data_IF_421461523448
#
_entry.id   IF_421461523448
#
_cell.length_a   1.000
_cell.length_b   1.000
_cell.length_c   1.000
_cell.angle_alpha   90.00
_cell.angle_beta   90.00
_cell.angle_gamma   90.00
#
_symmetry.space_group_name_H-M   'P 1'
#
loop_
_entity.id
_entity.type
_entity.pdbx_description
1 polymer ?
#
# COMPACT_ATOMS: atom_id res chain seq x y z
N UNK A 1 20.55 -36.65 6.34
CA UNK A 1 20.00 -36.63 5.09
C UNK A 1 19.08 -35.12 4.42
N UNK A 2 20.02 -34.46 4.03
CA UNK A 2 18.99 -33.37 3.27
C UNK A 2 17.99 -33.91 2.69
N UNK A 3 16.76 -33.40 3.28
CA UNK A 3 15.91 -33.76 2.74
C UNK A 3 15.34 -33.02 1.02
N UNK A 4 15.01 -33.23 0.26
CA UNK A 4 15.30 -32.59 -1.08
C UNK A 4 13.72 -32.55 -1.18
N UNK A 5 12.87 -31.44 -0.75
CA UNK A 5 11.76 -30.76 -0.78
C UNK A 5 11.00 -31.52 -2.08
N UNK A 6 11.50 -31.24 -2.76
CA UNK A 6 11.25 -31.46 -4.26
C UNK A 6 10.92 -33.04 -4.52
N UNK A 7 11.69 -34.17 -3.75
CA UNK A 7 11.33 -35.19 -4.26
C UNK A 7 9.89 -35.69 -4.05
N UNK A 8 8.97 -34.97 -3.15
CA UNK A 8 7.22 -35.14 -2.75
C UNK A 8 6.68 -34.15 -3.45
N UNK A 9 7.15 -33.26 -4.63
CA UNK A 9 6.18 -33.02 -5.41
C UNK A 9 6.11 -33.48 -6.78
N UNK A 10 5.38 -32.92 -7.75
CA UNK A 10 5.56 -32.81 -9.32
C UNK A 10 5.09 -31.77 -9.88
N UNK A 11 4.90 -30.52 -9.17
CA UNK A 11 5.08 -29.43 -9.52
C UNK A 11 5.11 -28.47 -8.73
N UNK A 12 5.84 -27.49 -8.20
CA UNK A 12 5.74 -26.41 -7.89
C UNK A 12 4.83 -25.37 -7.39
N UNK A 13 3.86 -25.32 -7.83
CA UNK A 13 2.45 -24.99 -7.60
C UNK A 13 2.07 -25.69 -6.83
N UNK A 14 2.51 -26.58 -6.09
CA UNK A 14 2.16 -27.27 -4.92
C UNK A 14 2.21 -26.34 -3.55
N UNK A 15 3.38 -26.09 -4.04
CA UNK A 15 4.16 -25.50 -2.50
C UNK A 15 3.90 -23.84 -2.61
N UNK A 16 3.79 -23.24 -3.79
CA UNK A 16 3.63 -21.92 -4.13
C UNK A 16 3.00 -21.84 -5.20
N UNK A 17 1.34 -21.56 -5.45
CA UNK A 17 0.58 -20.90 -6.56
C UNK A 17 0.94 -19.84 -6.73
N UNK A 18 0.70 -19.45 -8.56
CA UNK A 18 0.72 -18.25 -8.85
C UNK A 18 -0.30 -18.37 -10.06
N UNK A 19 -1.26 -17.87 -10.21
CA UNK A 19 -2.74 -17.85 -11.05
C UNK A 19 -2.79 -16.17 -11.99
N UNK A 20 -2.05 -16.36 -13.06
CA UNK A 20 -2.16 -15.13 -13.71
C UNK A 20 -3.62 -15.17 -14.58
N UNK A 21 -4.26 -14.13 -14.47
CA UNK A 21 -5.70 -14.20 -14.70
C UNK A 21 -6.37 -12.63 -15.12
N UNK A 22 -7.79 -12.63 -16.14
CA UNK A 22 -8.12 -11.66 -16.57
C UNK A 22 -9.37 -11.35 -16.09
N UNK A 23 -9.73 -10.05 -15.51
CA UNK A 23 -11.24 -9.92 -14.45
C UNK A 23 -12.05 -10.00 -16.14
N UNK A 24 -13.49 -10.45 -15.81
CA UNK A 24 -14.36 -10.11 -16.78
C UNK A 24 -15.77 -9.32 -16.37
N UNK A 25 -16.62 -8.98 -16.99
CA UNK A 25 -17.97 -7.68 -16.80
C UNK A 25 -17.22 -6.57 -15.85
N UNK A 26 -18.32 -5.71 -16.31
CA UNK A 26 -18.63 -4.78 -15.52
C UNK A 26 -17.37 -3.58 -15.30
N UNK A 27 -17.18 -2.91 -14.34
CA UNK A 27 -16.07 -1.70 -14.35
C UNK A 27 -14.87 -2.79 -14.11
N UNK A 28 -14.22 -3.99 -13.79
CA UNK A 28 -12.97 -4.41 -13.92
C UNK A 28 -12.72 -5.05 -15.33
N UNK A 29 -13.61 -5.41 -15.97
CA UNK A 29 -13.24 -5.86 -17.09
C UNK A 29 -12.09 -5.58 -17.97
N UNK A 30 -11.19 -6.81 -17.96
CA UNK A 30 -10.13 -6.69 -18.97
C UNK A 30 -8.73 -6.24 -17.63
N UNK A 31 -9.07 -5.73 -16.46
CA UNK A 31 -8.13 -5.90 -15.48
C UNK A 31 -7.66 -7.29 -14.97
N UNK A 32 -5.87 -7.16 -15.13
CA UNK A 32 -5.01 -8.19 -15.05
C UNK A 32 -5.24 -8.81 -13.52
N UNK A 33 -5.20 -9.69 -13.15
CA UNK A 33 -4.96 -10.13 -11.52
C UNK A 33 -3.83 -11.03 -11.19
N UNK A 34 -3.40 -11.32 -10.53
CA UNK A 34 -2.05 -12.28 -10.07
C UNK A 34 -2.80 -12.59 -8.78
N UNK A 35 -2.90 -13.67 -8.57
CA UNK A 35 -3.32 -14.39 -7.34
C UNK A 35 -1.82 -15.51 -7.15
N UNK A 36 -1.83 -15.34 -5.81
CA UNK A 36 -0.50 -15.88 -5.37
C UNK A 36 -0.82 -16.55 -3.86
N UNK A 37 0.03 -17.73 -3.69
CA UNK A 37 0.14 -18.37 -2.28
C UNK A 37 1.37 -18.55 -1.59
N UNK A 38 1.82 -18.52 -0.65
CA UNK A 38 3.42 -18.66 -0.35
C UNK A 38 3.48 -20.25 0.29
N UNK A 39 2.36 -21.12 0.48
CA UNK A 39 2.65 -22.33 0.58
C UNK A 39 2.48 -22.39 2.28
N UNK A 40 2.16 -21.22 3.15
CA UNK A 40 2.16 -21.26 4.43
C UNK A 40 0.99 -20.79 4.36
N UNK A 41 0.41 -19.76 5.25
CA UNK A 41 -0.80 -18.68 5.71
C UNK A 41 -1.44 -17.54 4.65
N UNK A 42 -0.58 -17.53 3.98
CA UNK A 42 -0.69 -16.04 3.08
C UNK A 42 -1.11 -16.29 1.83
N UNK A 43 -2.46 -15.65 1.38
CA UNK A 43 -2.98 -15.45 -0.20
C UNK A 43 -2.85 -14.09 -0.78
N UNK A 44 -1.82 -13.55 -1.63
CA UNK A 44 -1.72 -12.17 -2.06
C UNK A 44 -2.78 -12.19 -3.35
N UNK A 45 -3.25 -10.99 -3.96
CA UNK A 45 -4.13 -10.68 -5.33
C UNK A 45 -3.48 -9.34 -5.05
N UNK A 46 -2.73 -9.44 -6.79
CA UNK A 46 -2.06 -8.10 -6.98
C UNK A 46 -2.59 -7.84 -8.51
N UNK A 47 -3.24 -6.61 -8.29
CA UNK A 47 -3.39 -6.22 -9.91
C UNK A 47 -2.46 -5.22 -10.46
N UNK A 48 -1.55 -5.86 -11.94
CA UNK A 48 -0.82 -5.08 -12.67
C UNK A 48 -1.25 -3.76 -13.28
N UNK A 49 -2.69 -3.90 -13.53
CA UNK A 49 -3.45 -2.83 -14.11
C UNK A 49 -3.79 -1.50 -13.24
N UNK A 50 -3.10 -1.81 -11.52
CA UNK A 50 -3.59 -0.51 -10.72
C UNK A 50 -2.57 -0.94 -9.87
N UNK A 51 -1.19 -0.22 -9.95
CA UNK A 51 -0.13 0.07 -9.42
C UNK A 51 1.11 -1.22 -9.34
N UNK A 52 0.77 -2.57 -9.62
CA UNK A 52 0.89 -3.57 -8.83
C UNK A 52 0.58 -3.61 -7.43
N UNK A 53 -0.65 -2.83 -6.73
CA UNK A 53 -0.87 -2.66 -5.67
C UNK A 53 -1.58 -4.35 -5.64
N UNK A 54 -1.41 -4.50 -3.97
CA UNK A 54 -2.22 -5.63 -3.37
C UNK A 54 -3.86 -5.37 -2.96
N UNK A 55 -4.59 -5.65 -3.83
CA UNK A 55 -5.84 -5.55 -3.50
C UNK A 55 -6.49 -6.33 -2.63
N UNK A 56 -6.06 -7.78 -2.52
CA UNK A 56 -6.41 -8.28 -1.22
C UNK A 56 -5.27 -9.32 -0.63
N UNK A 57 -5.11 -9.09 0.85
CA UNK A 57 -3.85 -10.12 1.07
C UNK A 57 -5.13 -10.82 2.57
N UNK A 58 -4.56 -12.24 2.64
CA UNK A 58 -5.50 -13.32 3.47
C UNK A 58 -4.58 -13.84 4.07
N UNK A 59 -4.52 -13.66 5.39
CA UNK A 59 -3.62 -14.58 6.50
C UNK A 59 -4.88 -15.98 6.95
N UNK A 60 -4.51 -16.95 6.88
CA UNK A 60 -5.40 -18.03 7.50
C UNK A 60 -6.39 -18.31 6.82
N UNK A 61 -6.80 -17.92 5.86
CA UNK A 61 -8.03 -17.73 4.78
C UNK A 61 -8.71 -16.81 5.18
N UNK A 62 -8.54 -15.81 6.63
CA UNK A 62 -9.33 -14.35 6.40
C UNK A 62 -8.62 -13.79 5.87
N UNK A 63 -9.88 -13.08 5.65
CA UNK A 63 -9.17 -11.23 4.48
C UNK A 63 -8.74 -10.63 5.71
N UNK A 64 -7.51 -9.46 5.71
CA UNK A 64 -6.79 -8.34 6.29
C UNK A 64 -7.72 -6.98 6.10
N UNK A 65 -7.94 -6.99 4.93
CA UNK A 65 -8.06 -5.50 4.57
C UNK A 65 -9.55 -5.01 4.16
N UNK A 66 -9.84 -3.51 3.96
CA UNK A 66 -11.27 -3.10 3.47
C UNK A 66 -11.52 -3.37 1.93
N UNK A 67 -12.73 -3.90 1.08
CA UNK A 67 -13.11 -3.90 0.07
C UNK A 67 -14.19 -2.72 -0.33
N UNK A 68 -13.62 -1.69 -1.11
CA UNK A 68 -14.74 -0.68 -1.20
C UNK A 68 -15.35 -0.79 -2.10
N UNK A 69 -16.82 -0.85 -1.65
CA UNK A 69 -18.22 -1.09 -2.79
C UNK A 69 -18.14 -0.58 -4.45
N UNK A 70 -16.75 0.22 -4.66
CA UNK A 70 -16.70 0.01 -6.37
C UNK A 70 -16.06 -1.32 -6.85
N UNK A 71 -15.45 -1.95 -5.89
CA UNK A 71 -14.82 -3.37 -6.62
C UNK A 71 -13.38 -2.97 -7.51
N UNK A 72 -13.51 -3.79 -7.58
CA UNK A 72 -12.12 -3.39 -8.43
C UNK A 72 -12.44 -3.08 -10.09
N UNK A 73 -11.87 -1.80 -10.21
CA UNK A 73 -12.23 -0.87 -11.20
C UNK A 73 -10.96 -0.69 -12.26
N UNK A 74 -11.32 -0.68 -13.41
CA UNK A 74 -10.06 -1.11 -14.60
C UNK A 74 -9.63 0.33 -14.95
N UNK A 75 -8.36 1.02 -14.95
CA UNK A 75 -7.34 2.16 -14.57
C UNK A 75 -8.09 2.98 -15.98
N UNK A 76 -9.39 2.17 -17.30
CA UNK A 76 -9.71 3.19 -18.12
C UNK A 76 -11.07 4.34 -17.70
N UNK A 77 -11.54 3.84 -16.35
CA UNK A 77 -12.58 4.66 -16.21
C UNK A 77 -11.86 5.65 -14.74
N UNK A 78 -10.32 5.77 -15.27
CA UNK A 78 -9.62 6.84 -13.81
C UNK A 78 -10.22 8.09 -14.45
N UNK A 79 -10.51 9.14 -13.28
CA UNK A 79 -10.61 10.78 -13.69
C UNK A 79 -10.07 11.38 -12.55
N UNK A 80 -9.83 12.42 -12.65
CA UNK A 80 -8.10 12.79 -12.06
C UNK A 80 -9.40 14.57 -11.76
N UNK A 81 -10.26 14.36 -11.80
CA UNK A 81 -11.40 15.98 -11.65
C UNK A 81 -11.81 15.69 -10.05
N UNK A 82 -11.15 16.54 -9.05
CA UNK A 82 -11.42 16.69 -8.04
C UNK A 82 -11.16 15.23 -6.58
N UNK A 83 -12.44 14.88 -6.88
CA UNK A 83 -12.48 13.58 -5.72
C UNK A 83 -12.65 12.73 -6.12
N UNK A 84 -13.12 12.37 -7.91
CA UNK A 84 -13.54 11.55 -8.69
C UNK A 84 -12.83 10.31 -8.74
N UNK A 85 -11.70 10.70 -8.11
CA UNK A 85 -10.79 9.42 -7.70
C UNK A 85 -11.37 8.04 -7.04
N UNK A 86 -12.23 8.80 -6.12
CA UNK A 86 -12.42 7.94 -5.13
C UNK A 86 -14.04 6.82 -5.92
N UNK A 87 -14.56 6.96 -6.94
CA UNK A 87 -15.17 6.28 -8.01
C UNK A 87 -14.56 5.09 -8.46
N UNK A 88 -13.33 4.90 -8.32
CA UNK A 88 -12.18 3.89 -8.69
C UNK A 88 -11.68 3.18 -7.57
N UNK A 89 -11.65 3.69 -6.52
CA UNK A 89 -10.63 3.68 -5.29
C UNK A 89 -11.44 2.39 -4.65
N UNK A 90 -11.10 1.61 -4.81
CA UNK A 90 -11.32 -0.43 -4.46
C UNK A 90 -10.17 -0.34 -2.69
N UNK A 91 -9.90 0.92 -2.25
CA UNK A 91 -8.68 0.76 -0.95
C UNK A 91 -7.65 -0.33 -1.27
N UNK A 92 -8.49 -1.48 -0.90
CA UNK A 92 -7.62 -2.56 -1.15
C UNK A 92 -6.76 -2.91 -0.03
N UNK A 93 -5.22 -3.93 0.20
CA UNK A 93 -4.88 -4.17 1.67
C UNK A 93 -3.21 -3.01 0.69
N UNK A 94 -3.09 -2.61 -0.10
CA UNK A 94 -2.50 -1.47 -0.39
C UNK A 94 -2.97 -0.97 -1.75
N UNK A 95 -3.18 0.85 -1.60
CA UNK A 95 -3.04 1.74 -2.57
C UNK A 95 -1.72 2.73 -2.53
N UNK A 96 -1.39 2.72 -4.01
CA UNK A 96 -0.15 3.63 -4.18
C UNK A 96 -0.52 4.90 -4.29
N UNK A 97 0.13 5.84 -3.77
CA UNK A 97 -0.95 7.32 -3.99
C UNK A 97 0.75 8.27 -4.53
N UNK A 98 0.68 8.73 -5.65
CA UNK A 98 1.99 9.76 -6.28
C UNK A 98 1.34 9.53 -7.56
N UNK A 99 2.49 9.68 -8.61
CA UNK A 99 4.14 10.21 -8.00
C UNK A 99 4.02 11.89 -7.68
N UNK A 100 3.39 12.42 -8.62
CA UNK A 100 3.32 14.11 -9.02
C UNK A 100 2.59 14.86 -8.25
N UNK A 101 1.33 14.09 -6.99
CA UNK A 101 0.77 14.27 -6.25
C UNK A 101 -0.29 13.34 -5.14
N UNK A 102 -0.07 14.05 -4.32
CA UNK A 102 -0.53 12.96 -2.79
C UNK A 102 -1.63 14.33 -1.90
N UNK A 103 -2.85 13.41 -1.25
CA UNK A 103 -3.76 14.12 -0.48
C UNK A 103 -5.12 14.82 -1.11
N UNK A 104 -5.14 15.78 -0.84
CA UNK A 104 -6.59 16.34 -1.05
C UNK A 104 -6.13 17.18 -2.76
N UNK A 105 -7.38 17.27 -3.39
CA UNK A 105 -7.27 17.81 -4.44
C UNK A 105 -6.83 19.52 -4.96
N UNK A 106 -6.02 19.61 -5.68
CA UNK A 106 -5.38 21.27 -5.62
C UNK A 106 -5.17 21.75 -6.85
N UNK A 107 -5.45 23.27 -7.47
CA UNK A 107 -4.94 23.43 -8.14
C UNK A 107 -3.62 24.28 -7.92
N UNK A 108 -2.57 24.07 -9.21
CA UNK A 108 -1.20 24.32 -8.56
C UNK A 108 -0.60 25.13 -9.93
N UNK A 109 -0.21 26.63 -10.31
CA UNK A 109 0.50 26.41 -11.38
C UNK A 109 -0.86 26.40 -12.38
N UNK A 110 -1.98 26.42 -12.32
CA UNK A 110 -2.72 26.55 -12.99
C UNK A 110 -3.16 24.79 -13.52
N UNK A 111 -2.81 24.15 -12.92
CA UNK A 111 -3.02 22.34 -13.08
C UNK A 111 -3.91 22.30 -11.95
N UNK A 112 -4.67 21.44 -12.42
CA UNK A 112 -5.68 20.73 -11.55
C UNK A 112 -5.34 19.22 -11.02
N UNK A 113 -4.92 19.07 -9.90
CA UNK A 113 -4.67 17.77 -9.50
C UNK A 113 -5.77 17.11 -8.47
N UNK A 114 -5.75 15.45 -9.15
CA UNK A 114 -6.70 14.97 -8.55
C UNK A 114 -6.15 14.41 -7.14
N UNK A 115 -7.37 13.68 -6.33
CA UNK A 115 -7.37 13.10 -4.81
C UNK A 115 -5.99 12.09 -4.73
N UNK A 116 -5.17 11.93 -3.90
CA UNK A 116 -3.74 11.00 -4.13
C UNK A 116 -3.20 10.91 -5.27
N UNK A 117 -3.13 11.80 -6.86
CA UNK A 117 -2.26 11.48 -7.50
C UNK A 117 -2.95 10.41 -8.69
N UNK A 118 -2.07 10.11 -9.40
CA UNK A 118 -2.50 9.23 -10.74
C UNK A 118 -2.09 7.27 -10.46
N UNK A 119 -0.92 7.13 -9.91
CA UNK A 119 -0.10 6.13 -9.80
C UNK A 119 -1.00 4.83 -9.55
N UNK A 120 -2.01 5.08 -8.27
CA UNK A 120 -2.99 4.23 -8.09
C UNK A 120 -3.66 3.19 -9.75
N UNK A 121 -4.15 4.10 -10.76
CA UNK A 121 -4.29 3.88 -11.75
C UNK A 121 -3.49 3.63 -13.12
N UNK A 122 -2.31 3.96 -13.28
CA UNK A 122 -1.13 3.49 -13.94
C UNK A 122 -0.77 2.05 -13.88
N UNK A 123 -1.07 1.45 -15.12
CA UNK A 123 -0.54 0.15 -15.16
C UNK A 123 0.75 -0.27 -15.54
N UNK A 124 1.04 -1.70 -15.25
CA UNK A 124 2.33 -1.68 -15.02
C UNK A 124 2.63 -2.29 -16.44
N UNK A 125 4.13 -2.37 -17.02
CA UNK A 125 4.77 -2.53 -17.90
C UNK A 125 5.68 -3.59 -17.25
N UNK A 126 6.80 -4.40 -18.38
CA UNK A 126 7.51 -5.15 -17.77
C UNK A 126 7.54 -6.51 -16.75
N UNK A 127 5.76 -6.31 -16.50
CA UNK A 127 5.32 -7.84 -15.79
C UNK A 127 6.23 -9.24 -15.42
N UNK A 128 6.99 -9.33 -14.04
CA UNK A 128 7.68 -10.61 -14.20
C UNK A 128 7.44 -11.39 -13.18
N UNK A 129 6.95 -12.83 -13.21
CA UNK A 129 6.62 -13.32 -11.91
C UNK A 129 8.01 -14.62 -11.73
N UNK A 130 8.96 -14.44 -10.89
CA UNK A 130 10.21 -15.49 -11.18
C UNK A 130 10.25 -16.24 -9.77
N UNK A 131 10.76 -17.49 -9.97
CA UNK A 131 10.55 -18.15 -9.12
C UNK A 131 12.09 -19.36 -8.73
N UNK A 132 12.41 -19.25 -7.36
CA UNK A 132 14.13 -19.81 -7.15
C UNK A 132 13.16 -21.12 -6.14
N UNK A 133 14.55 -21.55 -6.51
CA UNK A 133 13.85 -23.05 -5.57
C UNK A 133 15.82 -23.58 -5.42
N UNK A 134 15.91 -23.58 -3.93
CA UNK A 134 17.07 -24.74 -3.35
C UNK A 134 16.82 -25.62 -3.01
N UNK A 135 17.57 -27.00 -2.62
CA UNK A 135 17.39 -28.14 -2.34
C UNK A 135 16.24 -28.39 -1.37
N UNK A 136 16.11 -27.62 -0.53
CA UNK A 136 14.97 -27.12 1.02
C UNK A 136 14.17 -26.28 0.78
N UNK A 137 14.18 -25.28 -0.10
CA UNK A 137 13.12 -24.04 -0.21
C UNK A 137 12.63 -23.58 -1.49
N UNK A 138 12.23 -22.73 -1.75
CA UNK A 138 11.41 -22.08 -2.63
C UNK A 138 10.94 -20.55 -1.85
N UNK A 139 11.35 -19.51 -3.38
CA UNK A 139 10.69 -18.25 -3.05
C UNK A 139 10.34 -17.90 -4.64
N UNK A 140 9.31 -16.69 -4.30
CA UNK A 140 8.86 -15.96 -5.50
C UNK A 140 8.65 -14.48 -5.25
N UNK A 141 9.38 -14.45 -6.46
CA UNK A 141 9.37 -12.24 -7.08
C UNK A 141 8.38 -11.91 -7.84
N UNK A 142 7.66 -11.51 -7.35
CA UNK A 142 6.69 -10.48 -8.82
C UNK A 142 6.62 -8.82 -8.80
N UNK A 143 7.43 -8.93 -9.98
CA UNK A 143 7.71 -7.42 -10.45
C UNK A 143 6.88 -7.14 -11.71
N UNK A 144 7.24 -5.28 -10.88
CA UNK A 144 6.46 -4.73 -12.45
C UNK A 144 6.69 -3.39 -12.69
N UNK A 145 6.57 -2.89 -13.69
CA UNK A 145 7.03 -1.28 -13.79
C UNK A 145 6.04 -0.16 -14.44
N UNK A 146 5.51 0.79 -13.02
CA UNK A 146 4.91 1.96 -13.87
C UNK A 146 5.50 3.29 -13.90
N UNK A 147 4.66 3.90 -15.05
CA UNK A 147 5.18 5.12 -15.69
C UNK A 147 4.22 6.62 -15.32
N UNK A 148 4.91 7.19 -14.86
CA UNK A 148 4.14 9.10 -15.12
C UNK A 148 4.85 9.60 -15.62
N UNK A 149 4.63 9.91 -16.67
CA UNK A 149 4.73 10.77 -17.68
C UNK A 149 4.25 11.55 -18.88
N UNK A 150 4.31 12.53 -19.27
CA UNK A 150 3.65 13.18 -19.80
C UNK A 150 5.06 14.45 -20.94
N UNK A 151 4.76 14.67 -21.97
CA UNK A 151 5.51 15.74 -22.83
C UNK A 151 5.40 16.50 -22.13
N UNK A 152 6.57 17.58 -22.34
CA UNK A 152 6.81 19.03 -21.39
C UNK A 152 6.87 18.68 -19.74
N UNK A 153 6.81 17.24 -19.63
CA UNK A 153 6.28 17.38 -17.53
C UNK A 153 7.43 16.46 -17.14
N UNK A 154 6.67 15.32 -16.64
CA UNK A 154 7.21 14.32 -15.49
C UNK A 154 7.97 13.25 -16.72
N UNK A 155 8.88 12.27 -16.27
CA UNK A 155 9.18 11.41 -16.73
C UNK A 155 9.79 10.30 -15.27
N UNK A 156 8.61 9.57 -14.67
CA UNK A 156 8.98 9.11 -13.19
C UNK A 156 8.57 7.84 -13.54
N UNK A 157 9.62 6.63 -13.24
CA UNK A 157 9.28 5.51 -13.86
C UNK A 157 9.43 4.68 -12.01
N UNK A 158 8.09 4.12 -11.45
CA UNK A 158 8.35 3.53 -9.98
C UNK A 158 8.07 1.78 -10.76
N UNK A 159 9.76 1.26 -10.13
CA UNK A 159 9.71 -0.44 -10.47
C UNK A 159 9.34 -0.95 -8.76
N UNK A 160 8.08 -1.67 -9.03
CA UNK A 160 7.77 -2.19 -7.87
C UNK A 160 8.44 -3.90 -7.37
N UNK A 161 8.82 -4.67 -6.76
CA UNK A 161 9.04 -5.93 -6.26
C UNK A 161 8.74 -6.93 -5.67
N UNK A 162 7.47 -7.54 -5.19
CA UNK A 162 6.88 -8.72 -4.23
C UNK A 162 8.15 -9.47 -4.04
N UNK A 163 8.47 -9.85 -2.75
CA UNK A 163 9.80 -11.05 -2.28
C UNK A 163 8.79 -11.97 -1.08
N UNK A 164 8.36 -13.29 -1.72
CA UNK A 164 7.85 -13.78 -1.10
C UNK A 164 8.85 -15.54 -0.68
N UNK A 165 8.96 -16.15 0.44
CA UNK A 165 9.67 -17.34 0.69
C UNK A 165 8.39 -18.27 1.16
N UNK A 166 8.93 -19.73 0.89
CA UNK A 166 7.99 -20.40 0.88
C UNK A 166 7.10 -21.02 2.38
N UNK A 167 6.39 -21.22 3.19
CA UNK A 167 5.87 -21.14 4.35
C UNK A 167 6.22 -20.03 5.34
N UNK A 168 6.91 -18.86 5.04
CA UNK A 168 7.00 -17.73 6.03
C UNK A 168 6.07 -16.85 5.75
N UNK A 169 5.02 -16.67 6.76
CA UNK A 169 4.10 -15.60 6.78
C UNK A 169 4.78 -14.40 6.89
N UNK A 170 4.96 -13.47 5.82
CA UNK A 170 5.79 -12.28 5.73
C UNK A 170 5.86 -12.01 4.25
N UNK A 171 6.31 -10.96 3.69
CA UNK A 171 6.89 -10.34 2.69
C UNK A 171 7.22 -8.67 2.54
N UNK A 172 8.20 -9.05 1.65
CA UNK A 172 8.96 -7.70 1.55
C UNK A 172 8.37 -6.87 -0.21
N UNK A 173 8.10 -5.83 0.32
CA UNK A 173 7.59 -4.64 -1.23
C UNK A 173 8.48 -3.82 -0.98
N UNK A 174 9.39 -3.54 -2.41
CA UNK A 174 10.76 -2.90 -2.71
C UNK A 174 10.27 -2.05 -3.86
N UNK A 175 10.30 -0.75 -3.65
CA UNK A 175 9.58 0.09 -4.72
C UNK A 175 11.08 1.03 -4.98
N UNK A 176 11.43 1.20 -6.50
CA UNK A 176 12.52 2.08 -7.14
C UNK A 176 11.75 3.00 -7.80
N UNK A 177 11.94 4.42 -7.26
CA UNK A 177 11.69 5.15 -8.21
C UNK A 177 13.13 5.97 -8.70
N UNK A 178 12.59 5.96 -10.34
CA UNK A 178 13.57 6.63 -11.09
C UNK A 178 13.21 7.76 -12.02
N UNK A 179 14.19 8.60 -11.65
CA UNK A 179 13.93 9.85 -13.02
C UNK A 179 14.40 9.98 -14.00
N UNK A 180 13.71 9.07 -15.27
CA UNK A 180 14.14 9.39 -16.52
C UNK A 180 14.14 10.01 -17.45
N UNK A 181 13.51 11.29 -17.26
CA UNK A 181 14.16 12.73 -17.64
C UNK A 181 15.43 13.27 -17.72
N UNK A 182 15.47 14.20 -18.47
CA UNK A 182 16.48 15.33 -18.37
C UNK A 182 16.45 16.63 -16.94
N UNK A 183 15.63 16.62 -16.80
CA UNK A 183 15.99 18.27 -15.16
C UNK A 183 15.19 17.55 -13.80
N UNK A 184 16.17 17.71 -13.47
CA UNK A 184 15.35 17.72 -11.96
C UNK A 184 14.23 17.81 -11.25
N UNK A 185 13.72 16.44 -10.91
CA UNK A 185 12.45 16.06 -10.88
C UNK A 185 11.74 16.08 -9.07
N UNK A 186 11.13 16.13 -8.42
CA UNK A 186 10.65 16.22 -7.43
C UNK A 186 9.58 15.12 -7.34
N UNK A 187 9.63 14.24 -6.40
CA UNK A 187 8.18 13.26 -6.42
C UNK A 187 7.60 12.81 -4.98
N UNK A 188 6.59 12.91 -4.88
CA UNK A 188 5.46 12.33 -3.51
C UNK A 188 5.25 10.98 -3.69
N UNK A 189 5.10 10.24 -2.40
CA UNK A 189 4.64 8.50 -2.28
C UNK A 189 4.25 8.42 -0.91
N UNK A 190 3.22 7.72 -1.23
CA UNK A 190 2.60 7.52 0.31
C UNK A 190 2.05 5.71 -0.11
N UNK A 191 2.07 4.88 0.87
CA UNK A 191 1.46 4.02 0.91
C UNK A 191 0.79 3.44 1.34
N UNK A 192 -0.90 3.41 1.25
CA UNK A 192 -2.02 3.76 1.49
C UNK A 192 -2.33 2.41 2.23
N UNK A 193 -1.96 1.65 3.23
CA UNK A 193 -1.90 0.30 3.87
C UNK A 193 -3.34 0.50 4.44
N UNK A 194 -4.27 -0.38 4.23
CA UNK A 194 -5.33 -0.33 4.66
C UNK A 194 -5.57 -1.69 5.47
N UNK A 195 -6.69 -1.57 6.69
CA UNK A 195 -7.42 -2.85 7.30
C UNK A 195 -8.65 -2.53 7.52
N UNK A 196 -9.28 -4.12 7.39
CA UNK A 196 -10.85 -4.12 7.56
C UNK A 196 -11.13 -5.39 7.95
N UNK A 197 -12.55 -5.24 8.52
CA UNK A 197 -13.04 -6.74 9.12
C UNK A 197 -12.52 -7.95 8.25
N UNK A 198 -12.23 -9.41 8.62
CA UNK A 198 -12.20 -9.09 10.16
C UNK A 198 -11.04 -9.49 11.26
N UNK A 199 -10.15 -8.52 10.28
CA UNK A 199 -8.85 -7.81 11.20
C UNK A 199 -9.39 -6.46 12.06
N UNK A 200 -9.91 -6.03 11.47
CA UNK A 200 -10.55 -4.98 11.86
C UNK A 200 -12.16 -5.10 12.78
N UNK A 201 -11.84 -4.36 13.83
CA UNK A 201 -13.05 -4.57 14.68
C UNK A 201 -12.90 -4.03 16.49
N UNK A 202 -13.92 -4.13 16.95
CA UNK A 202 -13.81 -3.35 18.17
C UNK A 202 -12.45 -4.18 19.44
N UNK A 203 -12.01 -5.46 19.18
CA UNK A 203 -10.90 -5.81 20.30
C UNK A 203 -9.58 -6.00 19.48
N UNK A 204 -9.37 -5.11 18.23
CA UNK A 204 -8.29 -4.83 17.24
C UNK A 204 -7.72 -3.64 18.45
N UNK A 205 -6.06 -4.47 18.39
CA UNK A 205 -5.08 -3.72 19.21
C UNK A 205 -4.21 -2.85 17.66
N UNK A 206 -3.99 -1.73 17.72
CA UNK A 206 -2.61 -0.31 17.25
C UNK A 206 -1.84 -0.11 17.99
N UNK A 207 -0.66 -0.92 17.92
CA UNK A 207 0.69 -0.69 18.58
C UNK A 207 1.38 0.09 17.69
N UNK A 208 1.68 1.30 17.79
CA UNK A 208 2.31 2.56 17.43
C UNK A 208 2.96 3.04 18.35
N UNK A 209 4.17 3.27 18.06
CA UNK A 209 5.46 3.88 19.30
C UNK A 209 5.20 5.35 18.80
N UNK A 210 4.36 5.97 18.94
CA UNK A 210 4.04 7.31 18.76
C UNK A 210 4.50 8.44 19.41
N UNK A 211 5.42 9.43 19.35
CA UNK A 211 5.90 10.38 19.65
C UNK A 211 5.17 11.99 19.96
N UNK A 212 4.57 11.87 19.14
CA UNK A 212 3.59 12.55 18.88
C UNK A 212 2.45 13.01 17.97
N UNK A 213 1.38 13.24 17.79
CA UNK A 213 0.01 13.07 17.40
C UNK A 213 -0.52 14.37 17.17
N UNK A 214 -0.65 14.93 15.82
CA UNK A 214 -1.19 15.90 15.18
C UNK A 214 -2.73 15.85 14.86
N UNK A 215 -4.13 16.06 15.08
CA UNK A 215 -5.18 16.04 13.97
C UNK A 215 -5.61 16.75 13.16
N UNK A 216 -5.89 16.17 11.92
CA UNK A 216 -5.88 16.94 10.58
C UNK A 216 -6.54 18.54 10.64
N UNK A 217 -7.46 18.19 11.04
CA UNK A 217 -8.80 19.40 11.58
C UNK A 217 -9.57 19.60 12.77
N UNK A 218 -10.42 20.02 12.97
CA UNK A 218 -11.36 20.21 14.55
C UNK A 218 -11.52 18.66 14.56
N UNK A 219 -12.55 18.31 13.85
CA UNK A 219 -13.04 17.09 14.05
C UNK A 219 -13.07 15.73 14.89
N UNK A 220 -11.21 16.01 13.92
CA UNK A 220 -10.51 14.77 14.83
C UNK A 220 -9.68 15.30 15.65
N UNK A 221 -9.91 16.62 16.37
CA UNK A 221 -9.09 17.42 17.11
C UNK A 221 -10.25 16.90 18.26
N UNK A 222 -11.39 16.89 18.31
CA UNK A 222 -12.66 16.67 19.27
C UNK A 222 -12.22 15.15 19.59
N UNK A 223 -11.67 13.59 18.69
CA UNK A 223 -11.75 12.90 18.65
C UNK A 223 -10.49 12.03 18.99
N UNK A 224 -9.12 13.21 19.29
CA UNK A 224 -7.96 12.66 19.23
C UNK A 224 -7.42 12.00 20.81
N UNK A 225 -8.22 12.05 21.29
CA UNK A 225 -8.19 10.71 22.67
C UNK A 225 -8.42 9.05 22.53
N UNK A 226 -9.01 9.25 21.62
CA UNK A 226 -9.49 8.14 20.56
C UNK A 226 -9.29 7.75 19.64
N UNK A 227 -7.67 7.97 18.95
CA UNK A 227 -6.90 7.43 17.87
C UNK A 227 -6.50 5.72 18.08
N UNK A 228 -5.98 5.48 18.93
CA UNK A 228 -5.60 3.92 19.20
C UNK A 228 -6.96 3.44 18.97
N UNK A 229 -8.17 3.78 19.17
CA UNK A 229 -9.27 2.92 19.79
C UNK A 229 -9.94 2.52 18.49
N UNK A 230 -10.60 1.41 17.83
CA UNK A 230 -11.39 0.97 17.13
C UNK A 230 -12.79 0.28 17.97
N UNK A 231 -13.68 1.77 17.82
CA UNK A 231 -15.04 1.87 17.82
C UNK A 231 -15.80 1.15 17.21
N UNK A 232 -17.67 0.51 17.71
CA UNK A 232 -18.60 0.10 17.01
C UNK A 232 -18.71 0.98 15.28
N UNK A 233 -19.22 0.12 14.26
CA UNK A 233 -19.07 0.94 13.12
C UNK A 233 -20.50 1.85 13.69
N UNK A 234 -20.50 3.16 13.31
CA UNK A 234 -21.20 4.02 13.68
C UNK A 234 -21.53 4.87 12.07
N UNK A 235 -23.09 5.43 12.03
CA UNK A 235 -23.95 6.36 11.25
C UNK A 235 -24.98 7.60 11.82
N UNK A 236 -24.26 8.64 11.36
CA UNK A 236 -23.04 9.26 10.20
C UNK A 236 -22.41 8.79 10.94
N UNK A 237 -20.99 8.96 10.71
CA UNK A 237 -19.46 8.61 11.37
C UNK A 237 -18.44 9.62 9.80
N UNK A 238 -17.69 10.41 10.36
CA UNK A 238 -17.11 11.29 9.99
C UNK A 238 -15.44 10.72 10.18
N UNK A 239 -14.71 10.92 8.85
CA UNK A 239 -13.53 10.60 9.16
C UNK A 239 -12.54 11.15 10.06
N UNK A 240 -11.53 10.56 10.56
CA UNK A 240 -10.56 11.20 11.43
C UNK A 240 -9.18 10.83 11.01
N UNK A 241 -8.22 11.57 10.60
CA UNK A 241 -6.88 11.54 10.24
C UNK A 241 -6.24 12.15 11.18
N UNK A 242 -4.70 11.72 11.67
CA UNK A 242 -4.14 11.81 12.48
C UNK A 242 -2.37 11.70 12.35
N UNK A 243 -1.63 12.93 12.22
CA UNK A 243 -0.21 12.95 11.94
C UNK A 243 0.36 12.20 13.27
N UNK A 244 1.29 11.33 12.33
CA UNK A 244 2.23 11.06 13.87
C UNK A 244 3.79 11.13 14.00
N UNK A 245 4.42 11.97 14.58
CA UNK A 245 5.69 11.53 15.08
C UNK A 245 6.18 10.15 15.41
N UNK A 246 6.90 9.53 14.64
CA UNK A 246 7.20 7.79 14.93
C UNK A 246 8.62 7.78 15.56
N UNK A 247 8.70 7.16 16.66
CA UNK A 247 9.54 6.55 17.16
C UNK A 247 10.70 5.72 16.51
N UNK A 248 12.04 5.73 16.41
CA UNK A 248 12.50 4.34 15.43
C UNK A 248 13.57 3.42 16.59
N UNK A 249 13.41 2.51 16.03
CA UNK A 249 14.62 1.62 16.85
C UNK A 249 15.81 1.69 16.91
N UNK A 250 16.50 1.17 17.31
CA UNK A 250 18.45 0.92 16.93
C UNK A 250 18.60 0.73 15.69
N UNK A 251 18.01 0.46 14.68
CA UNK A 251 18.52 0.18 13.09
C UNK A 251 17.83 0.68 12.39
N UNK A 252 16.92 2.13 13.24
CA UNK A 252 16.37 3.52 12.46
C UNK A 252 15.23 3.02 11.98
N UNK A 253 14.89 1.75 12.15
CA UNK A 253 13.64 1.61 11.47
C UNK A 253 12.10 2.19 12.19
N UNK A 254 11.00 2.52 11.67
CA UNK A 254 9.87 2.61 12.06
C UNK A 254 8.86 1.62 11.99
N UNK A 255 7.34 1.22 12.71
CA UNK A 255 7.16 1.04 12.10
C UNK A 255 5.69 0.38 13.03
N UNK A 256 4.81 -0.48 12.86
CA UNK A 256 3.33 -0.33 13.61
C UNK A 256 2.78 -1.84 13.61
N UNK A 257 1.52 -2.28 14.40
CA UNK A 257 1.30 -3.27 14.64
C UNK A 257 -0.21 -3.33 14.59
N UNK A 258 -1.31 -3.83 13.27
CA UNK A 258 -2.50 -4.33 13.64
C UNK A 258 -2.95 -5.47 14.19
N UNK A 259 -3.20 -5.49 15.34
CA UNK A 259 -3.49 -6.97 15.95
C UNK A 259 -4.90 -7.38 16.39
N UNK A 260 -5.72 -8.59 16.31
CA UNK A 260 -6.96 -8.72 16.70
C UNK A 260 -6.54 -10.21 17.75
N UNK A 261 -6.64 -9.33 19.30
CA UNK A 261 -6.25 -11.12 19.89
C UNK A 261 -7.36 -12.13 19.85
N UNK A 262 -8.79 -11.97 19.91
CA UNK A 262 -9.67 -13.03 20.05
C UNK A 262 -9.42 -13.48 18.69
N UNK A 263 -8.96 -13.16 16.94
CA UNK A 263 -8.99 -13.58 16.17
C UNK A 263 -7.56 -14.52 16.10
N UNK A 264 -6.59 -14.58 16.54
CA UNK A 264 -4.93 -14.18 16.59
C UNK A 264 -4.63 -14.37 15.21
N UNK A 265 -4.91 -12.98 14.60
CA UNK A 265 -4.38 -12.65 13.24
C UNK A 265 -3.58 -11.13 13.33
N UNK A 266 -2.74 -10.55 12.63
CA UNK A 266 -2.36 -9.15 13.14
C UNK A 266 -1.24 -9.39 11.77
N UNK A 267 -0.82 -8.16 11.85
CA UNK A 267 0.19 -7.83 10.50
C UNK A 267 1.41 -6.87 11.04
N UNK A 268 2.45 -7.05 11.32
CA UNK A 268 4.09 -5.89 11.53
C UNK A 268 4.16 -5.32 10.25
N UNK A 269 4.21 -3.83 10.30
CA UNK A 269 4.77 -3.29 8.99
C UNK A 269 5.95 -2.05 9.43
N UNK A 270 6.76 -2.67 9.11
CA UNK A 270 8.43 -1.48 9.70
C UNK A 270 9.17 -1.58 8.05
N UNK A 271 9.69 -0.45 8.20
CA UNK A 271 10.48 0.27 7.37
C UNK A 271 11.63 1.60 7.98
N UNK A 272 12.54 1.59 7.29
CA UNK A 272 13.65 2.46 7.29
C UNK A 272 12.95 3.75 7.60
N UNK A 273 13.08 4.35 8.54
CA UNK A 273 12.26 5.46 8.80
C UNK A 273 12.51 6.90 8.17
N UNK A 274 13.82 7.08 7.45
CA UNK A 274 14.67 8.21 7.00
C UNK A 274 14.00 7.94 5.59
N UNK A 275 13.43 6.94 5.14
CA UNK A 275 12.95 6.85 3.46
C UNK A 275 11.50 7.57 4.01
N UNK A 276 10.79 6.86 4.90
CA UNK A 276 9.40 7.63 4.84
C UNK A 276 8.96 8.13 6.77
N UNK A 277 9.40 9.26 6.54
CA UNK A 277 9.75 10.00 7.76
C UNK A 277 8.20 10.49 8.33
N UNK A 278 7.18 10.94 7.33
CA UNK A 278 6.07 11.29 7.84
C UNK A 278 4.94 9.91 7.98
N UNK A 279 4.37 9.80 8.44
CA UNK A 279 3.32 8.86 8.95
C UNK A 279 1.73 9.45 9.11
N UNK A 280 0.34 9.38 8.36
CA UNK A 280 -1.18 9.39 8.64
C UNK A 280 -1.41 8.10 8.81
N UNK A 281 -2.32 8.46 10.12
CA UNK A 281 -3.23 7.17 10.50
C UNK A 281 -4.80 7.71 9.66
N UNK A 282 -5.29 6.75 8.75
CA UNK A 282 -6.95 7.32 8.52
C UNK A 282 -7.90 6.42 9.16
N UNK A 283 -9.01 6.67 9.95
CA UNK A 283 -9.51 6.02 10.42
C UNK A 283 -11.27 6.33 10.18
N UNK A 284 -12.02 5.24 9.25
CA UNK A 284 -13.38 5.84 9.15
C UNK A 284 -13.84 4.51 9.23
N UNK A 285 -14.76 4.69 10.60
CA UNK A 285 -15.35 3.61 11.30
C UNK A 285 -17.16 3.68 10.99
N UNK A 286 -17.47 3.96 9.53
CA UNK A 286 -18.88 3.90 9.37
C UNK A 286 -19.12 2.71 9.46
N UNK A 287 -20.59 2.48 9.23
CA UNK A 287 -21.49 1.36 8.61
C UNK A 287 -21.31 1.42 7.34
N UNK A 288 -20.75 0.12 6.45
CA UNK A 288 -20.34 -0.08 5.30
C UNK A 288 -19.17 0.46 4.55
N UNK A 289 -18.16 0.97 5.68
CA UNK A 289 -17.31 2.08 5.20
C UNK A 289 -16.35 2.12 6.42
N UNK A 290 -16.15 0.24 6.82
CA UNK A 290 -15.41 0.54 8.45
C UNK A 290 -13.86 -0.28 8.18
N UNK A 291 -13.17 1.07 8.24
CA UNK A 291 -11.76 0.69 7.74
C UNK A 291 -11.05 1.76 8.12
N UNK A 292 -9.44 1.67 8.27
CA UNK A 292 -8.28 1.46 9.35
C UNK A 292 -7.09 1.92 7.60
N UNK A 293 -6.69 3.11 7.52
CA UNK A 293 -5.46 3.40 6.67
C UNK A 293 -4.64 3.85 7.83
N UNK A 294 -3.19 3.18 7.72
CA UNK A 294 -1.96 3.12 8.10
C UNK A 294 -0.84 3.73 7.21
N UNK A 295 -0.21 4.80 6.66
CA UNK A 295 0.17 5.28 5.85
C UNK A 295 1.59 6.11 6.06
N UNK A 296 2.03 5.50 5.65
CA UNK A 296 4.12 6.30 5.41
C UNK A 296 4.37 6.84 4.27
N UNK A 297 4.45 7.79 4.23
CA UNK A 297 5.07 9.07 3.49
C UNK A 297 6.41 9.87 3.24
N UNK A 298 6.31 10.26 2.26
CA UNK A 298 8.03 10.70 2.28
C UNK A 298 8.04 12.28 1.91
N UNK A 299 6.81 12.36 2.28
CA UNK A 299 6.35 13.83 2.24
C UNK A 299 5.33 14.03 3.18
N UNK A 300 5.01 15.21 3.64
CA UNK A 300 3.85 15.75 4.61
C UNK A 300 2.33 15.79 3.23
N UNK A 301 1.41 14.97 4.05
CA UNK A 301 0.19 14.39 3.42
C UNK A 301 -1.27 15.33 2.79
N UNK A 302 -0.74 16.98 4.10
CA UNK A 302 -1.34 18.02 4.01
C UNK A 302 -0.30 19.25 3.48
N UNK A 303 1.31 19.12 3.07
CA UNK A 303 1.70 19.89 3.85
C UNK A 303 2.11 20.83 1.27
N UNK A 304 2.89 21.64 1.54
CA UNK A 304 3.63 21.95 0.57
C UNK A 304 3.60 21.39 -0.54
N UNK A 305 2.76 21.39 -1.79
CA UNK A 305 2.76 20.51 -2.86
C UNK A 305 3.92 20.48 -3.88
N UNK A 306 4.38 19.60 -4.77
CA UNK A 306 5.21 20.10 -5.94
C UNK A 306 4.73 21.34 -7.00
N UNK A 307 6.22 22.19 -6.86
CA UNK A 307 5.60 23.60 -7.01
C UNK A 307 5.16 24.76 -6.41
N UNK A 308 4.85 24.53 -5.49
CA UNK A 308 4.76 25.43 -4.27
C UNK A 308 5.88 25.77 -3.53
N UNK A 309 6.65 26.95 -2.96
CA UNK A 309 7.58 27.68 -2.55
C UNK A 309 7.48 26.44 -0.86
N UNK A 310 8.69 25.66 -0.21
CA UNK A 310 8.77 25.30 0.53
C UNK A 310 7.82 23.46 0.55
N UNK A 311 8.30 23.29 -0.80
CA UNK A 311 7.64 21.78 -0.60
C UNK A 311 8.62 20.51 -0.37
N UNK A 312 8.40 19.84 0.57
CA UNK A 312 9.47 18.73 1.28
C UNK A 312 9.55 17.73 0.46
N UNK A 313 9.06 17.54 -0.74
CA UNK A 313 9.71 16.05 -1.96
C UNK A 313 10.78 16.30 -1.89
N UNK A 314 11.08 14.62 -2.09
CA UNK A 314 12.59 14.45 -2.33
C UNK A 314 12.79 15.01 -3.99
N UNK A 315 13.70 15.06 -4.06
CA UNK A 315 14.21 15.75 -5.27
C UNK A 315 15.15 14.69 -6.03
N UNK A 316 14.69 14.08 -7.46
CA UNK A 316 15.65 13.06 -8.13
C UNK A 316 16.54 13.98 -9.22
N UNK A 317 18.13 14.03 -9.58
CA UNK A 317 18.76 14.39 -10.54
C UNK A 317 18.27 13.51 -12.15
N UNK A 318 18.81 13.85 -12.60
CA UNK A 318 18.50 12.85 -14.45
C UNK A 318 19.19 11.70 -14.22
N UNK A 319 18.55 10.39 -14.19
CA UNK A 319 19.23 9.21 -14.01
C UNK A 319 19.11 8.52 -12.81
N UNK A 320 18.62 9.42 -11.22
CA UNK A 320 18.58 9.24 -10.30
C UNK A 320 17.95 8.72 -9.65
N UNK A 321 18.01 7.15 -8.97
CA UNK A 321 16.52 6.88 -8.36
C UNK A 321 16.81 6.50 -6.96
N UNK A 322 15.73 6.89 -6.12
CA UNK A 322 15.38 6.19 -4.43
C UNK A 322 14.81 4.92 -4.52
N UNK A 323 14.93 4.16 -3.44
CA UNK A 323 14.50 2.81 -3.59
C UNK A 323 13.65 3.13 -1.83
N UNK A 324 12.70 2.13 -1.52
CA UNK A 324 11.66 2.08 -0.53
C UNK A 324 11.72 0.79 -0.31
N UNK A 325 11.74 0.11 0.89
CA UNK A 325 11.39 -1.25 1.64
C UNK A 325 10.39 -1.12 2.50
N UNK A 326 9.69 -2.18 2.29
CA UNK A 326 8.61 -2.13 3.59
C UNK A 326 8.36 -3.61 3.86
N UNK A 327 8.57 -4.21 4.98
CA UNK A 327 8.60 -5.79 5.48
C UNK A 327 7.32 -5.23 6.15
N UNK A 328 6.23 -6.88 5.76
CA UNK A 328 5.15 -7.52 6.05
C UNK A 328 5.17 -8.32 7.23
N UNK A 329 4.80 -8.42 7.78
CA UNK A 329 4.92 -9.38 8.95
C UNK A 329 3.43 -10.21 9.17
N UNK A 330 3.04 -11.22 9.15
CA UNK A 330 1.92 -11.60 9.88
C UNK A 330 1.80 -12.46 11.26
N UNK A 331 0.86 -11.82 12.22
CA UNK A 331 1.51 -12.31 13.43
C UNK A 331 0.49 -12.96 14.11
N UNK A 332 0.63 -14.18 14.90
CA UNK A 332 -0.85 -14.72 15.58
C UNK A 332 -0.52 -14.32 17.34
N UNK A 333 0.49 -13.80 17.35
CA UNK A 333 0.77 -12.88 19.11
C UNK A 333 1.71 -11.74 19.05
N UNK A 334 1.11 -10.88 19.52
CA UNK A 334 2.07 -9.60 19.90
C UNK A 334 3.44 -9.45 20.10
#
# INVERSE_FOLDING_TARGET
>A
MEQNLFAYIGEPDQLMSVRDARLLDGRQDGVRMIQMDNGGALECTLLPGRAMDLYQVRYKGANLNYIAPCGITAPAYYDARGTEWLRGFYVGFLTTCGLQHIGSPAEIAGEARGLHGREANCPAEDVRVTRSQTADSMSLTVEGSMREARIFGENLRLRRTYAFSYGEDAFTLTDTVTNCGFGARPFLLSYHINFGYPLLCEDTKIVLDSLGVEPRDAHAAEEMEHWREIEPPAYPYQECCYFHELAQDAQGQSGYTVYNPVRRIGVRVSWNHADLPYFCQWKMLGKGEYVLGMEPLNAPLDGKKIGEEGCLAPILQPGESKTYSLHFSFIEEL
#
